data_IF_807932744157
#
_entry.id   IF_807932744157
#
_cell.length_a   1.000
_cell.length_b   1.000
_cell.length_c   1.000
_cell.angle_alpha   90.00
_cell.angle_beta   90.00
_cell.angle_gamma   90.00
#
_symmetry.space_group_name_H-M   'P 1'
#
loop_
_entity.id
_entity.type
_entity.pdbx_description
1 polymer ?
#
# COMPACT_ATOMS: atom_id res chain seq x y z
N UNK A 1 -3.53 -24.11 13.25
CA UNK A 1 -4.42 -24.63 13.42
C UNK A 1 -5.52 -24.40 12.09
N UNK A 2 -5.38 -23.55 11.20
CA UNK A 2 -6.16 -23.80 9.95
C UNK A 2 -5.76 -24.70 9.11
N UNK A 3 -5.04 -24.77 8.14
CA UNK A 3 -4.17 -25.47 7.67
C UNK A 3 -4.56 -26.77 8.50
N UNK A 4 -4.20 -27.07 9.53
CA UNK A 4 -4.07 -28.65 9.99
C UNK A 4 -5.49 -29.15 10.16
N UNK A 5 -6.46 -28.18 9.83
CA UNK A 5 -7.96 -28.37 9.96
C UNK A 5 -8.13 -29.02 8.83
N UNK A 6 -7.77 -28.36 7.48
CA UNK A 6 -7.45 -28.22 6.13
C UNK A 6 -7.39 -30.07 5.86
N UNK A 7 -5.80 -30.34 6.37
CA UNK A 7 -4.49 -31.43 5.98
C UNK A 7 -5.71 -32.61 6.15
N UNK A 8 -6.56 -32.82 7.44
CA UNK A 8 -7.42 -33.93 7.85
C UNK A 8 -8.17 -34.18 7.07
N UNK A 9 -9.03 -33.11 6.21
CA UNK A 9 -9.93 -33.35 5.56
C UNK A 9 -8.88 -34.88 3.90
N UNK A 10 -8.23 -33.71 3.39
CA UNK A 10 -7.35 -34.25 2.62
C UNK A 10 -7.00 -35.35 2.59
N UNK A 11 -5.92 -35.76 3.96
CA UNK A 11 -5.72 -36.80 4.25
C UNK A 11 -6.75 -37.96 3.99
N UNK A 12 -8.09 -37.99 5.33
CA UNK A 12 -9.48 -38.97 4.82
C UNK A 12 -9.31 -39.12 3.23
N UNK A 13 -9.45 -38.63 2.53
CA UNK A 13 -9.94 -38.71 1.27
C UNK A 13 -8.90 -38.58 0.10
N UNK A 14 -7.55 -38.71 0.66
CA UNK A 14 -6.14 -39.68 0.11
C UNK A 14 -5.77 -38.26 -1.00
N UNK A 15 -6.54 -37.16 -1.19
CA UNK A 15 -6.02 -36.23 -1.83
C UNK A 15 -4.63 -35.19 -1.74
N UNK A 16 -4.46 -34.94 -2.48
CA UNK A 16 -2.84 -34.54 -2.89
C UNK A 16 -2.91 -32.88 -2.49
N UNK A 17 -1.83 -32.35 -1.55
CA UNK A 17 -2.01 -31.22 -0.84
C UNK A 17 -0.27 -30.71 -0.68
N UNK A 18 0.06 -29.06 -0.89
CA UNK A 18 1.03 -28.77 -0.68
C UNK A 18 0.63 -27.37 0.39
N UNK A 19 2.06 -26.87 0.92
CA UNK A 19 2.19 -26.14 1.79
C UNK A 19 3.52 -25.43 1.55
N UNK A 20 3.19 -23.82 2.01
CA UNK A 20 4.53 -22.97 1.89
C UNK A 20 5.64 -23.07 0.63
N UNK A 21 5.18 -23.83 -0.79
CA UNK A 21 5.63 -23.15 -1.49
C UNK A 21 5.24 -22.95 -2.58
N UNK A 22 6.04 -21.80 -3.24
CA UNK A 22 5.81 -20.66 -3.79
C UNK A 22 4.84 -19.70 -3.35
N UNK A 23 4.44 -19.01 -2.67
CA UNK A 23 3.87 -18.40 -1.97
C UNK A 23 4.17 -17.41 -1.30
N UNK A 24 4.47 -15.99 -1.59
CA UNK A 24 5.15 -15.01 -0.24
C UNK A 24 3.53 -14.41 0.12
N UNK A 25 3.30 -13.90 1.58
CA UNK A 25 2.93 -13.24 2.29
C UNK A 25 3.22 -11.81 2.61
N UNK A 26 3.63 -11.13 1.13
CA UNK A 26 5.00 -9.41 0.98
C UNK A 26 4.12 -8.45 0.97
N UNK A 27 4.05 -8.86 -0.07
CA UNK A 27 3.20 -7.21 -1.12
C UNK A 27 1.85 -6.65 -0.32
N UNK A 28 1.82 -5.53 0.30
CA UNK A 28 0.28 -5.45 0.95
C UNK A 28 -0.93 -4.96 0.21
N UNK A 29 -1.01 -4.82 -0.84
CA UNK A 29 -1.74 -4.84 -1.55
C UNK A 29 -2.54 -6.18 -2.18
N UNK A 30 -2.16 -7.48 -1.45
CA UNK A 30 -2.69 -8.64 -2.13
C UNK A 30 -3.87 -9.06 -1.09
N UNK A 31 -4.86 -9.36 -1.63
CA UNK A 31 -5.96 -9.81 -0.94
C UNK A 31 -5.82 -10.69 0.29
N UNK A 32 -4.70 -11.35 0.05
CA UNK A 32 -4.35 -12.29 1.76
C UNK A 32 -3.60 -11.32 2.24
N UNK A 33 -2.45 -10.40 1.47
CA UNK A 33 -1.57 -10.34 2.41
C UNK A 33 -2.10 -8.67 3.34
N UNK A 34 -2.71 -7.71 2.62
CA UNK A 34 -3.34 -6.67 2.68
C UNK A 34 -4.73 -7.21 4.20
N UNK A 35 -5.00 -7.60 4.71
CA UNK A 35 -6.12 -8.03 5.96
C UNK A 35 -4.90 -8.32 7.14
N UNK A 36 -3.82 -9.12 6.89
CA UNK A 36 -2.76 -9.38 7.81
C UNK A 36 -2.55 -8.04 8.69
N UNK A 37 -2.11 -7.24 7.76
CA UNK A 37 -1.66 -5.85 8.95
C UNK A 37 -3.07 -5.29 8.62
N UNK A 38 -4.03 -5.59 8.95
CA UNK A 38 -5.66 -5.40 9.54
C UNK A 38 -5.65 -6.29 10.80
N UNK A 39 -4.96 -6.70 11.33
CA UNK A 39 -4.95 -8.24 12.25
C UNK A 39 -6.56 -9.09 12.10
N UNK A 40 -6.38 -9.44 10.51
CA UNK A 40 -7.25 -10.67 10.34
C UNK A 40 -6.11 -12.14 10.16
N UNK A 41 -6.46 -12.72 9.63
CA UNK A 41 -6.10 -13.97 9.29
C UNK A 41 -5.96 -13.53 7.23
N UNK A 42 -4.70 -13.50 6.83
CA UNK A 42 -4.77 -14.05 5.80
C UNK A 42 -4.60 -15.06 4.99
N UNK A 43 -4.97 -15.54 3.93
CA UNK A 43 -4.54 -17.25 3.45
C UNK A 43 -4.68 -17.32 1.91
N UNK A 44 -4.20 -17.92 1.43
CA UNK A 44 -4.33 -18.47 -0.33
C UNK A 44 -4.91 -19.98 -0.32
N UNK A 45 -5.86 -19.81 -0.62
CA UNK A 45 -5.99 -21.71 -1.29
C UNK A 45 -6.30 -21.88 -2.89
N UNK A 46 -5.46 -22.07 -3.04
CA UNK A 46 -5.16 -22.83 -4.80
C UNK A 46 -5.37 -24.51 -5.43
N UNK A 47 -6.12 -24.05 -6.45
CA UNK A 47 -5.85 -25.39 -6.97
C UNK A 47 -5.31 -25.49 -8.32
N UNK A 48 -4.69 -26.82 -8.24
CA UNK A 48 -3.27 -27.08 -8.68
C UNK A 48 -3.95 -27.18 -10.06
N UNK A 49 -3.41 -26.27 -11.06
CA UNK A 49 -4.13 -26.48 -12.71
C UNK A 49 -2.98 -26.03 -13.80
N UNK A 50 -1.58 -25.71 -13.04
CA UNK A 50 -0.44 -25.52 -13.87
C UNK A 50 -0.94 -24.11 -14.86
N UNK A 51 -1.36 -23.36 -14.47
CA UNK A 51 -2.69 -22.32 -15.26
C UNK A 51 -3.13 -22.72 -16.46
N UNK A 52 -3.39 -24.06 -16.43
CA UNK A 52 -4.36 -24.58 -17.83
C UNK A 52 -5.79 -24.34 -17.00
N UNK A 53 -6.66 -24.02 -17.46
CA UNK A 53 -8.22 -23.64 -17.33
C UNK A 53 -9.20 -25.01 -18.19
N UNK A 54 -10.15 -25.62 -17.28
CA UNK A 54 -11.35 -26.72 -18.33
C UNK A 54 -11.70 -27.49 -17.50
N UNK A 55 -12.50 -28.44 -17.92
CA UNK A 55 -12.98 -29.41 -17.23
C UNK A 55 -12.01 -30.23 -16.73
N UNK A 56 -10.98 -30.62 -17.44
CA UNK A 56 -10.10 -31.66 -16.70
C UNK A 56 -8.65 -31.51 -17.01
N UNK A 57 -7.41 -31.65 -16.52
CA UNK A 57 -6.05 -31.77 -16.53
C UNK A 57 -5.30 -32.56 -15.84
N UNK A 58 -4.60 -32.90 -16.60
CA UNK A 58 -3.45 -33.92 -15.65
C UNK A 58 -2.03 -33.77 -15.29
N UNK A 59 -2.36 -33.58 -13.76
CA UNK A 59 -1.45 -32.57 -13.16
C UNK A 59 0.20 -33.46 -13.67
N UNK A 60 0.84 -32.80 -12.91
CA UNK A 60 2.57 -33.07 -12.96
C UNK A 60 2.88 -34.40 -12.62
N UNK A 61 1.58 -34.87 -11.97
CA UNK A 61 1.90 -36.61 -11.05
C UNK A 61 1.41 -37.57 -11.41
N UNK A 62 0.77 -37.25 -13.41
CA UNK A 62 0.16 -37.82 -13.91
C UNK A 62 -1.24 -38.11 -13.54
N UNK A 63 -1.85 -37.41 -12.32
CA UNK A 63 -3.37 -37.71 -12.11
C UNK A 63 -4.31 -37.16 -12.88
N UNK A 64 -5.41 -37.20 -13.21
CA UNK A 64 -6.33 -36.63 -14.16
C UNK A 64 -7.42 -35.21 -12.58
N UNK A 65 -7.20 -34.36 -12.93
CA UNK A 65 -7.50 -33.06 -11.98
C UNK A 65 -8.66 -33.18 -12.77
N UNK A 66 -9.96 -32.99 -12.39
CA UNK A 66 -11.30 -32.50 -13.26
C UNK A 66 -11.63 -31.51 -12.16
N UNK A 67 -12.49 -30.58 -13.11
CA UNK A 67 -13.67 -29.12 -12.72
C UNK A 67 -14.18 -29.67 -11.09
N UNK A 68 -14.79 -30.98 -11.12
CA UNK A 68 -15.49 -31.58 -10.04
C UNK A 68 -14.51 -31.64 -8.74
N UNK A 69 -13.58 -32.63 -9.18
CA UNK A 69 -12.85 -32.61 -8.31
C UNK A 69 -12.16 -30.85 -7.20
N UNK A 70 -11.88 -30.14 -8.25
CA UNK A 70 -11.47 -28.88 -7.62
C UNK A 70 -12.83 -28.25 -7.09
N UNK A 71 -13.73 -28.09 -7.27
CA UNK A 71 -14.96 -27.49 -6.41
C UNK A 71 -15.02 -28.44 -5.37
N UNK A 72 -14.85 -29.56 -4.80
CA UNK A 72 -14.68 -30.57 -4.18
C UNK A 72 -14.03 -29.79 -2.87
N UNK A 73 -12.67 -29.86 -3.70
CA UNK A 73 -11.24 -29.44 -2.66
C UNK A 73 -11.49 -27.57 -2.05
N UNK A 74 -12.34 -27.13 -2.59
CA UNK A 74 -12.27 -25.70 -2.08
C UNK A 74 -13.36 -25.86 -0.95
N UNK A 75 -14.18 -26.48 -1.84
CA UNK A 75 -15.62 -26.89 -0.70
C UNK A 75 -15.30 -26.76 0.67
N UNK A 76 -14.65 -27.80 0.20
CA UNK A 76 -14.29 -28.82 1.73
C UNK A 76 -13.17 -27.64 2.53
N UNK A 77 -12.70 -27.06 2.12
CA UNK A 77 -10.97 -26.20 2.13
C UNK A 77 -12.22 -25.30 3.47
N UNK A 78 -12.99 -24.40 2.52
CA UNK A 78 -14.15 -23.73 3.30
C UNK A 78 -14.62 -23.96 4.19
N UNK A 79 -15.41 -25.29 3.99
CA UNK A 79 -16.22 -25.90 5.21
C UNK A 79 -15.05 -26.20 6.57
N UNK A 80 -14.06 -26.57 6.46
CA UNK A 80 -12.72 -26.99 7.20
C UNK A 80 -12.65 -25.73 8.11
N UNK A 81 -12.47 -24.40 6.75
CA UNK A 81 -11.95 -23.18 8.00
C UNK A 81 -12.79 -22.46 8.84
N UNK A 82 -14.39 -22.76 8.31
CA UNK A 82 -15.57 -21.92 8.93
C UNK A 82 -15.59 -22.80 9.95
N UNK A 83 -15.53 -24.58 10.60
CA UNK A 83 -15.43 -25.50 11.27
C UNK A 83 -14.57 -24.78 12.35
N UNK A 84 -13.24 -24.82 12.17
CA UNK A 84 -12.18 -24.65 12.92
C UNK A 84 -12.07 -23.83 13.43
N UNK A 85 -12.37 -22.41 12.55
CA UNK A 85 -12.86 -20.76 13.01
C UNK A 85 -13.77 -20.96 14.25
N UNK A 86 -14.92 -21.34 13.95
CA UNK A 86 -15.88 -21.28 14.93
C UNK A 86 -15.85 -22.27 16.32
N UNK A 87 -14.72 -23.13 16.62
CA UNK A 87 -14.31 -23.98 17.13
C UNK A 87 -13.71 -23.13 17.81
N UNK A 88 -12.88 -22.08 17.53
CA UNK A 88 -11.57 -21.34 17.62
C UNK A 88 -11.75 -19.57 18.26
N UNK A 89 -13.77 -19.35 17.98
CA UNK A 89 -13.94 -18.52 17.70
C UNK A 89 -12.87 -17.23 19.35
N UNK A 90 -13.54 -17.37 20.36
CA UNK A 90 -13.15 -16.71 21.48
C UNK A 90 -11.55 -16.82 21.28
N UNK A 91 -10.64 -17.33 21.09
CA UNK A 91 -8.98 -17.39 20.65
C UNK A 91 -9.08 -16.65 19.87
N UNK A 92 -9.41 -16.12 18.50
CA UNK A 92 -9.11 -15.75 17.34
C UNK A 92 -9.69 -14.31 17.57
N UNK A 93 -10.75 -14.06 18.27
CA UNK A 93 -11.31 -12.64 18.69
C UNK A 93 -10.38 -11.70 19.74
N UNK A 94 -9.40 -12.95 20.39
CA UNK A 94 -8.35 -12.40 21.73
C UNK A 94 -7.73 -11.85 20.81
N UNK A 95 -7.00 -12.68 20.03
CA UNK A 95 -5.44 -12.33 19.47
C UNK A 95 -5.96 -11.20 18.31
N UNK A 96 -7.08 -11.45 17.54
CA UNK A 96 -7.36 -9.93 17.21
C UNK A 96 -7.67 -8.41 18.21
N UNK A 97 -7.81 -9.00 19.52
CA UNK A 97 -8.01 -7.35 19.96
C UNK A 97 -5.97 -7.42 20.20
N UNK A 98 -5.69 -8.88 20.73
CA UNK A 98 -4.19 -8.24 21.22
C UNK A 98 -3.23 -7.59 20.21
N UNK A 99 -3.97 -7.93 18.53
CA UNK A 99 -2.77 -7.32 17.24
C UNK A 99 -2.84 -5.23 17.61
N UNK A 100 -4.41 -5.12 18.18
CA UNK A 100 -4.39 -3.87 18.56
C UNK A 100 -3.91 -3.06 19.72
N UNK A 101 -3.91 -3.60 20.64
CA UNK A 101 -3.00 -3.85 22.00
C UNK A 101 -1.55 -3.46 22.14
N UNK A 102 -1.21 -2.49 21.59
CA UNK A 102 0.27 -2.73 21.18
C UNK A 102 0.93 -1.74 22.12
N UNK A 103 1.54 -2.36 22.81
CA UNK A 103 2.67 -1.93 23.95
C UNK A 103 3.91 -1.60 23.65
N UNK A 104 4.55 -1.07 22.07
CA UNK A 104 5.56 -0.24 22.34
C UNK A 104 5.73 1.21 22.75
N UNK A 105 6.68 1.53 23.04
CA UNK A 105 6.76 2.50 23.85
C UNK A 105 7.80 3.42 22.64
N UNK A 106 7.73 2.92 21.90
CA UNK A 106 8.63 4.15 20.81
C UNK A 106 7.56 4.32 19.45
N UNK A 107 7.07 5.91 19.38
CA UNK A 107 6.23 6.04 18.76
C UNK A 107 7.35 6.71 17.80
N UNK A 108 6.50 6.30 16.38
CA UNK A 108 7.66 6.54 15.35
C UNK A 108 6.63 7.76 14.29
N UNK A 109 7.20 8.82 14.20
CA UNK A 109 6.66 9.80 12.79
C UNK A 109 7.47 9.99 11.22
N UNK A 110 6.83 9.79 10.83
CA UNK A 110 7.13 9.60 9.13
C UNK A 110 6.86 11.01 8.96
N UNK A 111 7.72 11.76 8.10
CA UNK A 111 7.07 13.10 7.87
C UNK A 111 7.74 13.62 6.42
N UNK A 112 6.76 13.84 5.63
CA UNK A 112 6.88 13.75 3.85
C UNK A 112 6.82 15.33 3.68
N UNK A 113 7.79 15.12 2.58
CA UNK A 113 8.08 16.28 1.86
C UNK A 113 7.34 16.07 0.61
N UNK A 114 7.34 17.18 -0.36
CA UNK A 114 6.46 17.43 -2.08
C UNK A 114 5.97 17.98 -2.51
N UNK A 115 5.47 18.14 -3.77
CA UNK A 115 4.40 18.96 -4.23
C UNK A 115 3.13 18.37 -3.82
N UNK A 116 2.18 19.80 -3.75
CA UNK A 116 1.07 19.82 -3.08
C UNK A 116 0.03 18.75 -3.50
N UNK A 117 0.03 18.19 -4.63
CA UNK A 117 -0.37 17.38 -5.43
C UNK A 117 -0.51 16.11 -4.65
N UNK A 118 0.85 15.73 -4.90
CA UNK A 118 1.40 14.38 -4.31
C UNK A 118 1.02 14.21 -2.89
N UNK A 119 1.37 14.94 -2.31
CA UNK A 119 1.00 14.65 -0.87
C UNK A 119 -0.70 14.92 -0.71
N UNK A 120 -1.72 15.78 -1.25
CA UNK A 120 -3.18 15.89 -1.50
C UNK A 120 -3.77 14.35 -1.88
N UNK A 121 -3.32 13.60 -2.78
CA UNK A 121 -2.90 12.25 -3.64
C UNK A 121 -2.74 11.74 -2.21
N UNK A 122 -1.71 11.54 -1.58
CA UNK A 122 -0.94 10.66 -0.87
C UNK A 122 -2.59 10.55 0.63
N UNK A 123 -2.60 12.07 0.74
CA UNK A 123 -3.50 12.59 1.87
C UNK A 123 -5.16 11.66 2.04
N UNK A 124 -5.67 11.78 0.47
CA UNK A 124 -7.00 11.18 -0.12
C UNK A 124 -6.57 9.24 0.36
N UNK A 125 -5.44 8.83 -0.19
CA UNK A 125 -4.83 7.39 0.23
C UNK A 125 -5.03 6.99 1.29
N UNK A 126 -4.02 7.75 2.18
CA UNK A 126 -4.44 7.65 4.06
C UNK A 126 -5.91 7.92 4.21
N UNK A 127 -6.43 8.55 3.95
CA UNK A 127 -7.81 8.73 4.54
C UNK A 127 -9.20 7.45 3.99
N UNK A 128 -8.56 6.76 3.03
CA UNK A 128 -9.30 5.52 2.08
C UNK A 128 -8.60 4.48 3.33
N UNK A 129 -7.95 4.32 3.81
CA UNK A 129 -7.40 3.31 4.84
C UNK A 129 -7.40 3.57 6.36
N UNK A 130 -8.30 4.74 6.25
CA UNK A 130 -8.66 5.19 8.16
C UNK A 130 -6.99 5.59 8.37
N UNK A 131 -5.99 5.65 7.97
CA UNK A 131 -4.37 6.22 8.67
C UNK A 131 -4.63 7.97 8.54
N UNK A 132 -4.67 8.16 10.34
CA UNK A 132 -4.03 9.16 10.45
C UNK A 132 -2.76 10.02 10.42
N UNK A 133 -2.94 11.51 10.05
CA UNK A 133 -2.30 12.46 9.92
C UNK A 133 -2.38 14.03 10.22
N UNK A 134 -1.58 14.31 9.94
CA UNK A 134 -1.40 15.76 10.08
C UNK A 134 -0.27 16.54 9.43
N UNK A 135 -0.46 17.75 9.35
CA UNK A 135 0.14 18.96 9.26
C UNK A 135 1.06 19.84 10.04
N UNK A 136 2.34 19.68 9.96
CA UNK A 136 2.73 20.20 11.56
C UNK A 136 3.52 21.75 11.11
N UNK A 137 3.57 22.46 11.79
CA UNK A 137 4.39 23.82 12.39
C UNK A 137 5.79 23.57 12.30
N UNK A 138 6.45 24.59 11.59
CA UNK A 138 7.84 25.00 11.22
C UNK A 138 8.48 24.72 12.32
N UNK A 139 9.30 23.90 12.87
CA UNK A 139 10.41 23.13 13.56
C UNK A 139 11.53 22.38 13.21
N UNK A 140 12.20 22.52 13.96
CA UNK A 140 13.92 22.15 13.80
C UNK A 140 14.15 20.81 14.56
N UNK A 141 14.48 19.44 13.78
CA UNK A 141 13.96 18.01 14.30
C UNK A 141 15.16 17.43 13.92
N UNK A 142 16.05 16.66 14.55
CA UNK A 142 17.23 15.50 14.27
C UNK A 142 16.12 14.30 13.47
N UNK A 143 16.01 14.10 12.40
CA UNK A 143 15.46 12.89 11.82
C UNK A 143 16.22 12.30 10.84
N UNK A 144 15.87 11.03 10.44
CA UNK A 144 16.74 10.02 9.82
C UNK A 144 15.91 9.93 8.09
N UNK A 145 17.22 11.06 7.02
CA UNK A 145 16.93 11.28 5.97
C UNK A 145 16.92 9.66 5.35
N UNK A 146 15.59 9.48 4.34
CA UNK A 146 15.46 8.30 3.23
C UNK A 146 16.24 8.66 2.27
N UNK A 147 16.29 9.97 1.47
CA UNK A 147 17.13 10.15 0.31
C UNK A 147 18.32 10.12 0.46
N UNK A 148 19.19 10.99 1.89
CA UNK A 148 20.23 10.77 1.97
C UNK A 148 20.91 9.67 2.87
N UNK A 149 20.06 8.73 3.08
CA UNK A 149 20.36 7.78 3.67
C UNK A 149 21.24 7.99 5.24
N UNK A 150 20.94 8.93 5.93
CA UNK A 150 21.87 9.43 7.22
C UNK A 150 20.77 10.61 8.03
N UNK A 151 21.17 10.04 9.23
CA UNK A 151 20.96 11.04 10.24
C UNK A 151 21.05 12.91 10.07
N UNK A 152 20.32 13.73 9.76
CA UNK A 152 20.39 15.05 9.54
C UNK A 152 19.57 16.05 10.72
N UNK A 153 20.04 16.85 10.60
CA UNK A 153 18.46 17.99 11.19
C UNK A 153 18.27 18.68 9.57
N UNK A 154 16.92 18.58 10.38
CA UNK A 154 15.87 19.27 8.99
C UNK A 154 14.99 20.11 9.73
N UNK A 155 14.51 21.31 9.16
CA UNK A 155 13.45 21.96 9.55
C UNK A 155 12.45 21.98 8.55
N UNK A 156 11.13 21.23 9.30
CA UNK A 156 9.82 21.16 8.76
C UNK A 156 9.35 22.56 8.30
N UNK A 157 8.46 21.87 7.00
CA UNK A 157 7.52 23.50 6.69
C UNK A 157 6.51 23.15 6.81
N UNK A 158 5.28 23.98 6.83
CA UNK A 158 4.21 23.99 7.19
C UNK A 158 2.91 23.42 5.92
N UNK A 159 3.75 23.07 4.82
CA UNK A 159 2.94 21.83 4.11
C UNK A 159 3.37 20.31 4.16
N UNK A 160 4.64 20.24 5.49
CA UNK A 160 4.75 19.21 5.28
C UNK A 160 3.80 18.16 6.11
N UNK A 161 3.49 16.95 5.76
CA UNK A 161 2.60 15.61 6.31
C UNK A 161 3.38 15.01 7.36
N UNK A 162 2.62 14.99 8.64
CA UNK A 162 3.46 13.78 9.50
C UNK A 162 2.33 12.63 9.65
N UNK A 163 2.51 11.70 9.55
CA UNK A 163 1.92 9.87 10.03
C UNK A 163 2.57 9.46 10.80
N UNK A 164 1.92 9.56 12.07
CA UNK A 164 2.33 9.14 13.24
C UNK A 164 1.97 7.50 13.47
N UNK A 165 2.91 6.44 14.22
CA UNK A 165 2.57 5.37 14.29
C UNK A 165 2.06 5.24 15.57
N UNK A 166 1.71 6.08 16.63
CA UNK A 166 0.85 6.03 17.24
C UNK A 166 -0.44 6.05 17.03
N UNK A 167 -1.10 5.13 16.39
CA UNK A 167 -3.27 4.64 15.70
C UNK A 167 -3.03 3.70 15.69
N UNK A 168 -4.62 2.98 15.46
CA UNK A 168 -4.78 1.75 15.53
C UNK A 168 -4.63 0.98 14.38
N UNK A 169 -3.82 1.69 12.84
CA UNK A 169 -3.00 1.11 11.74
C UNK A 169 -1.65 1.32 11.77
N UNK A 170 -1.47 1.41 12.69
CA UNK A 170 0.65 1.27 12.81
C UNK A 170 1.23 0.02 12.38
N UNK A 171 0.19 -1.00 11.78
CA UNK A 171 1.33 -2.39 11.25
C UNK A 171 1.54 -1.78 9.44
N UNK A 172 0.01 -1.14 9.20
CA UNK A 172 -0.09 -0.84 8.39
C UNK A 172 0.59 0.31 7.53
N UNK A 173 0.80 1.23 9.01
CA UNK A 173 1.45 2.73 8.28
C UNK A 173 3.22 2.11 8.63
N UNK A 174 3.20 0.93 9.09
CA UNK A 174 5.17 0.72 8.91
C UNK A 174 4.94 -0.07 7.50
N UNK A 175 4.63 -0.72 7.10
CA UNK A 175 4.69 -1.73 5.95
C UNK A 175 4.95 -0.60 4.86
N UNK A 176 3.90 0.33 4.81
CA UNK A 176 3.43 1.54 3.77
C UNK A 176 4.38 2.45 4.19
N UNK A 177 5.23 2.96 4.81
CA UNK A 177 6.44 3.71 4.98
C UNK A 177 7.36 3.19 5.16
N UNK A 178 8.07 2.25 5.61
CA UNK A 178 9.13 1.29 5.70
C UNK A 178 10.09 1.67 4.29
N UNK A 179 11.73 1.96 4.72
CA UNK A 179 13.02 2.05 4.17
C UNK A 179 12.92 1.12 2.81
N UNK A 180 13.35 -0.10 3.81
CA UNK A 180 14.04 -1.34 3.47
C UNK A 180 12.84 -2.80 3.81
N UNK A 181 12.61 -3.23 3.78
CA UNK A 181 11.86 -4.61 3.92
C UNK A 181 13.14 -5.95 4.07
N UNK A 182 12.35 -6.25 5.28
CA UNK A 182 13.41 -7.20 5.59
C UNK A 182 12.38 -8.64 5.33
N UNK A 183 13.23 -9.32 4.89
CA UNK A 183 12.63 -10.82 4.20
C UNK A 183 12.99 -11.66 5.30
N UNK A 184 12.10 -12.71 5.48
CA UNK A 184 12.49 -14.07 6.53
C UNK A 184 12.53 -14.66 5.57
N UNK A 185 13.21 -14.87 4.24
CA UNK A 185 13.84 -15.80 3.40
C UNK A 185 14.92 -15.35 2.09
N UNK A 186 15.27 -15.57 1.42
CA UNK A 186 16.21 -14.68 0.18
C UNK A 186 15.44 -14.70 -1.06
N UNK A 187 14.80 -15.73 -1.02
CA UNK A 187 14.23 -16.23 -2.10
C UNK A 187 12.55 -15.89 -2.10
N UNK A 188 12.09 -14.76 -2.75
CA UNK A 188 10.77 -14.40 -3.20
C UNK A 188 10.65 -13.95 -4.61
N UNK A 189 9.51 -14.31 -5.17
CA UNK A 189 8.89 -14.31 -6.14
C UNK A 189 8.67 -12.62 -6.51
N UNK A 190 8.09 -12.00 -5.35
CA UNK A 190 7.34 -10.48 -5.49
C UNK A 190 8.60 -9.57 -5.77
N UNK A 191 8.88 -9.05 -6.79
CA UNK A 191 9.53 -7.99 -6.99
C UNK A 191 8.89 -6.41 -6.63
N UNK A 192 7.89 -6.12 -6.55
CA UNK A 192 7.37 -5.18 -6.39
C UNK A 192 7.40 -4.08 -5.53
N UNK A 193 7.80 -3.01 -5.48
CA UNK A 193 7.82 -1.62 -4.23
C UNK A 193 6.52 -1.54 -3.95
N UNK A 194 6.49 -1.24 -2.96
CA UNK A 194 5.43 -0.18 -2.26
C UNK A 194 5.50 0.34 -1.49
N UNK A 195 6.62 0.95 -0.85
CA UNK A 195 6.89 1.79 0.25
C UNK A 195 6.20 3.42 -0.22
N UNK A 196 5.49 4.05 0.24
CA UNK A 196 5.02 5.22 -0.33
C UNK A 196 5.57 6.45 -0.55
N UNK A 197 6.50 6.84 0.08
CA UNK A 197 7.31 7.93 -0.16
C UNK A 197 7.90 7.69 -1.52
N UNK A 198 8.63 6.59 -1.78
CA UNK A 198 9.41 6.24 -2.92
C UNK A 198 7.94 6.07 -3.98
N UNK A 199 7.25 5.54 -4.04
CA UNK A 199 5.96 5.67 -5.01
C UNK A 199 5.40 6.78 -5.73
N UNK A 200 5.58 7.51 -4.49
CA UNK A 200 4.78 9.14 -4.71
C UNK A 200 6.10 10.15 -5.14
N UNK A 201 7.33 9.98 -4.83
CA UNK A 201 8.21 10.34 -4.90
C UNK A 201 8.76 11.65 -4.06
N UNK A 202 8.23 11.22 -2.76
CA UNK A 202 8.49 12.34 -1.98
C UNK A 202 9.81 12.84 -1.03
N UNK A 203 10.06 13.70 -0.30
CA UNK A 203 10.95 13.35 0.52
C UNK A 203 10.43 12.98 2.40
N UNK A 204 11.22 11.71 2.78
CA UNK A 204 10.90 11.37 3.68
C UNK A 204 11.78 11.24 4.88
N UNK A 205 11.58 11.20 5.95
CA UNK A 205 12.20 11.93 7.38
C UNK A 205 11.35 10.75 8.04
N UNK A 206 12.39 10.33 9.16
CA UNK A 206 11.65 9.42 10.38
C UNK A 206 12.26 10.00 11.43
N UNK A 207 11.45 10.21 12.15
CA UNK A 207 11.40 10.96 13.78
C UNK A 207 11.02 10.00 14.71
N UNK A 208 11.83 9.59 15.90
CA UNK A 208 10.92 9.07 17.01
C UNK A 208 10.32 10.30 18.28
N UNK A 209 10.97 11.58 18.01
CA UNK A 209 10.70 12.58 18.92
C UNK A 209 9.31 13.15 18.73
N UNK A 210 8.64 14.11 19.32
CA UNK A 210 6.92 14.40 19.25
C UNK A 210 7.14 15.44 18.34
N UNK A 211 6.20 15.79 17.17
CA UNK A 211 6.11 16.86 16.20
C UNK A 211 5.29 17.34 16.48
N UNK A 212 5.12 18.77 16.59
CA UNK A 212 4.19 19.82 17.10
C UNK A 212 2.89 19.64 15.56
N UNK A 213 1.45 19.72 15.88
CA UNK A 213 0.72 19.53 14.78
C UNK A 213 0.58 21.37 14.65
N UNK A 214 0.33 21.31 13.45
CA UNK A 214 -0.69 22.81 12.95
C UNK A 214 -1.63 22.59 12.58
N UNK A 215 -2.34 23.75 13.66
CA UNK A 215 -3.88 23.67 14.15
C UNK A 215 -4.37 24.51 12.38
N UNK A 216 -4.48 23.59 11.32
CA UNK A 216 -4.73 24.47 10.01
C UNK A 216 -6.18 23.79 9.51
N UNK A 217 -7.00 25.20 9.00
CA UNK A 217 -8.18 25.20 7.81
C UNK A 217 -7.22 24.93 6.68
N UNK A 218 -7.82 23.77 6.34
CA UNK A 218 -7.53 23.90 4.57
C UNK A 218 -8.24 24.99 3.73
N UNK A 219 -7.37 26.36 3.31
CA UNK A 219 -7.29 27.18 2.80
C UNK A 219 -7.46 26.82 1.48
N UNK A 220 -8.58 26.63 -0.03
CA UNK A 220 -8.35 25.77 -0.80
C UNK A 220 -7.83 27.36 -1.55
N UNK A 221 -7.19 28.01 -2.31
CA UNK A 221 -6.99 29.14 -3.20
C UNK A 221 -7.11 28.75 -4.56
N UNK A 222 -8.42 29.26 -4.57
CA UNK A 222 -9.02 29.71 -5.77
C UNK A 222 -7.70 29.70 -7.13
N UNK A 223 -7.60 29.18 -8.17
CA UNK A 223 -6.75 29.53 -9.31
C UNK A 223 -7.62 30.57 -9.96
N UNK A 224 -6.94 31.80 -9.94
CA UNK A 224 -7.03 32.86 -10.73
C UNK A 224 -6.29 32.68 -12.12
N UNK A 225 -7.23 32.96 -13.34
CA UNK A 225 -6.83 32.71 -14.61
C UNK A 225 -6.85 34.11 -15.10
N UNK A 226 -5.97 34.90 -15.47
CA UNK A 226 -6.00 36.36 -16.25
C UNK A 226 -6.51 36.08 -17.59
N UNK A 227 -7.86 36.68 -18.02
CA UNK A 227 -8.31 36.26 -19.15
C UNK A 227 -7.56 37.28 -19.98
N UNK A 228 -6.76 38.00 -20.14
CA UNK A 228 -6.07 39.11 -20.86
C UNK A 228 -4.41 38.52 -21.20
N UNK A 229 -4.54 37.36 -20.88
CA UNK A 229 -2.89 36.86 -20.97
C UNK A 229 -3.16 36.34 -22.30
N UNK A 230 -1.69 36.92 -22.73
CA UNK A 230 -1.26 36.13 -24.32
C UNK A 230 -0.95 34.45 -24.31
N UNK A 231 -0.61 33.82 -23.24
CA UNK A 231 0.17 32.79 -23.43
C UNK A 231 -0.45 32.04 -22.09
N UNK A 232 -0.41 30.53 -21.69
CA UNK A 232 -0.42 30.58 -20.07
C UNK A 232 0.92 29.07 -20.46
N UNK A 233 1.46 28.81 -18.68
CA UNK A 233 2.33 28.06 -18.45
C UNK A 233 2.10 27.25 -17.26
N UNK A 234 2.12 25.75 -17.70
CA UNK A 234 1.84 25.21 -16.04
C UNK A 234 3.12 24.23 -16.14
N UNK A 235 3.58 23.87 -15.09
CA UNK A 235 4.54 22.98 -14.72
C UNK A 235 4.04 22.07 -15.18
N UNK A 236 5.19 20.91 -15.54
CA UNK A 236 5.00 19.38 -15.73
C UNK A 236 5.84 18.14 -14.83
N UNK A 237 5.32 18.09 -13.67
CA UNK A 237 5.78 17.52 -12.96
C UNK A 237 4.49 16.32 -12.09
N UNK A 238 3.28 16.35 -13.08
CA UNK A 238 2.52 15.57 -11.41
C UNK A 238 1.63 14.58 -12.76
N UNK A 239 0.53 13.56 -11.95
CA UNK A 239 -0.69 12.75 -13.28
C UNK A 239 -1.83 13.39 -13.26
N UNK A 240 -1.77 14.79 -12.58
CA UNK A 240 -3.06 15.79 -13.40
C UNK A 240 -2.31 16.24 -14.50
N UNK A 241 -0.91 16.71 -14.51
CA UNK A 241 -0.56 17.63 -15.59
C UNK A 241 -0.82 17.07 -17.01
N UNK A 242 -0.76 15.48 -16.54
CA UNK A 242 -1.01 14.74 -17.91
C UNK A 242 -2.42 14.35 -17.87
N UNK A 243 -3.54 14.80 -17.08
CA UNK A 243 -4.57 14.75 -17.59
C UNK A 243 -5.17 16.07 -18.31
N UNK A 244 -4.19 17.25 -17.46
CA UNK A 244 -4.67 18.00 -18.07
C UNK A 244 -4.18 18.74 -19.74
N UNK A 245 -3.11 17.98 -19.83
CA UNK A 245 -2.32 17.79 -21.66
C UNK A 245 -3.40 17.38 -22.14
N UNK A 246 -4.25 16.16 -22.01
CA UNK A 246 -4.74 15.29 -22.51
C UNK A 246 -6.37 15.76 -23.13
N UNK A 247 -6.91 16.92 -21.98
CA UNK A 247 -7.94 17.67 -21.97
C UNK A 247 -7.52 18.75 -22.77
N UNK A 248 -6.35 19.26 -23.10
CA UNK A 248 -5.64 20.22 -24.52
C UNK A 248 -6.10 20.03 -25.35
N UNK A 249 -5.20 18.60 -25.57
CA UNK A 249 -5.11 17.84 -27.01
C UNK A 249 -6.77 17.85 -27.36
N UNK A 250 -7.48 16.85 -26.48
CA UNK A 250 -8.81 16.71 -27.15
C UNK A 250 -9.42 17.65 -27.16
N UNK A 251 -9.38 19.26 -26.89
CA UNK A 251 -10.05 20.19 -27.39
C UNK A 251 -9.55 21.47 -28.40
N UNK A 252 -7.75 20.64 -28.97
CA UNK A 252 -7.31 20.71 -30.42
C UNK A 252 -6.47 22.15 -29.57
N UNK A 253 -6.18 22.35 -28.43
CA UNK A 253 -5.40 23.43 -28.35
C UNK A 253 -4.01 23.23 -28.51
N UNK A 254 -3.35 23.89 -29.36
CA UNK A 254 -1.47 23.50 -29.81
C UNK A 254 -0.89 24.05 -28.14
N UNK A 255 -0.38 23.04 -27.81
CA UNK A 255 0.30 22.66 -26.48
C UNK A 255 2.11 22.54 -26.68
N UNK A 256 2.89 23.17 -26.30
CA UNK A 256 4.40 23.51 -26.75
C UNK A 256 5.37 22.67 -25.06
N UNK A 257 5.86 22.19 -25.36
CA UNK A 257 6.94 21.65 -24.00
C UNK A 257 8.11 21.96 -24.02
N UNK A 258 8.51 22.81 -22.95
CA UNK A 258 9.70 23.74 -22.77
C UNK A 258 10.48 22.42 -22.04
N UNK A 259 11.56 21.79 -22.36
CA UNK A 259 12.53 20.74 -22.05
C UNK A 259 13.44 21.31 -21.07
N UNK A 260 13.81 22.55 -20.64
CA UNK A 260 14.78 23.24 -20.15
C UNK A 260 14.13 23.79 -18.29
N UNK A 261 12.73 24.10 -18.59
CA UNK A 261 12.14 24.53 -17.60
C UNK A 261 11.29 23.56 -17.10
N UNK A 262 11.16 22.10 -17.84
CA UNK A 262 9.85 21.51 -17.46
C UNK A 262 8.81 21.97 -17.79
N UNK A 263 8.05 22.67 -18.72
CA UNK A 263 6.60 23.72 -18.18
C UNK A 263 5.85 23.41 -19.76
N UNK A 264 4.60 23.03 -19.65
CA UNK A 264 3.57 22.81 -20.90
C UNK A 264 2.94 24.49 -20.87
N UNK A 265 3.17 24.88 -22.48
CA UNK A 265 2.70 26.25 -22.37
C UNK A 265 1.63 26.68 -23.52
N UNK A 266 1.22 26.96 -23.98
CA UNK A 266 0.17 27.14 -25.15
C UNK A 266 0.91 28.70 -25.41
N UNK A 267 0.74 29.28 -26.86
CA UNK A 267 1.00 30.22 -27.78
C UNK A 267 -0.04 30.46 -28.67
N UNK A 268 -0.76 31.80 -28.75
CA UNK A 268 -1.20 32.08 -30.00
C UNK A 268 0.17 31.30 -31.31
N UNK A 269 -0.67 31.07 -32.45
CA UNK A 269 -0.36 30.04 -33.41
C UNK A 269 1.09 31.37 -34.39
#
# INVERSE_FOLDING_TARGET
MIGNNNAKYFDKNGWLYFTKEFFDLLYPSYGDTYPTYLGAIGMTYEQAGGGIAGLGIINSEGKNLTLVDRVKHHTISGISTVEISSLNAEKLNNEFVEFFRYNDKKTRNYILNGDKDKIDKLGKFLKKHQINFFLTKKQKLNVFSYNENKSISYTTKQADIVVPTSQSRRKLVDVLFERTTKLSDSVTYDITAWSLPYVYGLNAYLTEKEVEKLDYKINTKDNSIDKNAIAYASVWNEIEDAKFLSSLLNNNIKVRYNKKDCLLYTSPS
#
